data_IF_039215608144
#
_entry.id   IF_039215608144
#
_cell.length_a   1.000
_cell.length_b   1.000
_cell.length_c   1.000
_cell.angle_alpha   90.00
_cell.angle_beta   90.00
_cell.angle_gamma   90.00
#
_symmetry.space_group_name_H-M   'P 1'
#
loop_
_entity.id
_entity.type
_entity.pdbx_description
1 polymer ?
#
# COMPACT_ATOMS: atom_id res chain seq x y z
N UNK A 1 -3.70 4.49 4.59
CA UNK A 1 -4.36 5.12 5.98
C UNK A 1 -4.20 6.28 6.45
N UNK A 2 -4.96 6.43 7.44
CA UNK A 2 -5.23 7.52 7.81
C UNK A 2 -4.43 8.18 8.88
N UNK A 3 -3.80 8.99 9.26
CA UNK A 3 -2.89 9.86 10.47
C UNK A 3 -3.30 9.04 11.43
N UNK A 4 -4.25 8.35 11.45
CA UNK A 4 -4.80 7.43 13.16
C UNK A 4 -4.47 6.20 13.15
N UNK A 5 -3.86 5.75 12.16
CA UNK A 5 -3.86 4.59 11.94
C UNK A 5 -4.58 3.76 11.49
N UNK A 6 -5.82 4.57 10.60
CA UNK A 6 -7.04 3.16 9.84
C UNK A 6 -6.53 3.33 8.79
N UNK A 7 -6.59 1.91 8.40
CA UNK A 7 -6.75 1.36 6.91
C UNK A 7 -7.93 0.88 6.10
N UNK A 8 -7.49 1.00 5.04
CA UNK A 8 -8.40 0.27 4.01
C UNK A 8 -7.40 0.16 2.77
N UNK A 9 -7.88 -0.96 2.13
CA UNK A 9 -7.41 -1.38 0.79
C UNK A 9 -8.59 -0.82 -0.33
N UNK A 10 -7.98 0.36 -0.90
CA UNK A 10 -8.35 0.67 -2.32
C UNK A 10 -8.51 -0.65 -3.61
N UNK A 11 -10.32 -0.66 -3.57
CA UNK A 11 -10.46 -2.14 -4.67
C UNK A 11 -10.58 -1.48 -6.19
N UNK A 12 -11.37 -0.12 -6.13
CA UNK A 12 -11.57 0.04 -7.16
C UNK A 12 -10.69 0.23 -8.02
N UNK A 13 -10.76 0.37 -9.46
CA UNK A 13 -9.70 0.20 -10.78
C UNK A 13 -8.98 -1.07 -10.57
N UNK A 14 -8.94 -1.52 -9.73
CA UNK A 14 -8.63 -3.34 -10.30
C UNK A 14 -8.54 -3.99 -11.69
N UNK A 15 -7.64 -4.61 -12.05
CA UNK A 15 -7.83 -5.13 -13.35
C UNK A 15 -7.02 -6.72 -13.86
N UNK A 16 -8.04 -7.43 -14.54
CA UNK A 16 -6.66 -8.23 -15.31
C UNK A 16 -4.99 -7.49 -15.62
N UNK A 17 -4.19 -8.59 -15.33
CA UNK A 17 -2.97 -8.36 -15.25
C UNK A 17 -2.39 -7.69 -17.02
N UNK A 18 -2.15 -7.00 -17.02
CA UNK A 18 -1.40 -6.58 -18.79
C UNK A 18 -1.53 -7.53 -19.20
N UNK A 19 -1.82 -7.79 -20.84
CA UNK A 19 -2.03 -8.69 -22.01
C UNK A 19 -2.68 -10.19 -21.69
N UNK A 20 -3.67 -10.03 -20.93
CA UNK A 20 -5.22 -11.12 -20.50
C UNK A 20 -6.01 -10.62 -21.94
N UNK A 21 -6.53 -9.55 -21.93
CA UNK A 21 -7.24 -9.16 -22.73
C UNK A 21 -7.11 -7.45 -23.59
N UNK A 22 -7.18 -7.85 -24.77
CA UNK A 22 -6.15 -6.18 -25.51
C UNK A 22 -7.72 -5.28 -25.37
N UNK A 23 -8.83 -5.81 -25.33
CA UNK A 23 -10.02 -4.47 -25.84
C UNK A 23 -10.60 -4.33 -24.23
N UNK A 24 -9.87 -4.76 -23.00
CA UNK A 24 -10.70 -4.33 -22.05
C UNK A 24 -9.76 -2.79 -21.70
N UNK A 25 -10.70 -1.76 -21.80
CA UNK A 25 -10.63 -0.44 -21.59
C UNK A 25 -9.99 -0.37 -20.10
N UNK A 26 -8.76 0.79 -19.97
CA UNK A 26 -8.14 1.11 -18.58
C UNK A 26 -9.31 1.99 -17.62
N UNK A 27 -9.58 1.28 -16.22
CA UNK A 27 -9.91 1.55 -15.48
C UNK A 27 -9.34 2.68 -14.01
N UNK A 28 -9.98 3.62 -14.23
CA UNK A 28 -9.42 4.36 -13.16
C UNK A 28 -10.43 4.43 -11.90
N UNK A 29 -9.89 4.98 -10.55
CA UNK A 29 -10.63 5.12 -9.71
C UNK A 29 -10.27 6.31 -9.22
N UNK A 30 -11.20 7.22 -8.48
CA UNK A 30 -11.11 8.27 -7.57
C UNK A 30 -10.98 8.30 -6.19
N UNK A 31 -10.67 8.98 -4.85
CA UNK A 31 -10.41 8.87 -3.97
C UNK A 31 -10.41 9.63 -3.03
N UNK A 32 -11.30 9.89 -2.02
CA UNK A 32 -10.90 11.88 -1.15
C UNK A 32 -10.43 10.47 0.03
N UNK A 33 -9.28 11.34 -0.15
CA UNK A 33 -8.59 11.16 1.86
C UNK A 33 -8.21 11.77 2.51
N UNK A 34 -8.62 11.75 3.89
CA UNK A 34 -8.25 12.83 4.61
C UNK A 34 -6.65 13.45 4.67
N UNK A 35 -6.83 14.83 5.51
CA UNK A 35 -5.25 15.04 4.94
C UNK A 35 -4.30 14.38 5.66
N UNK A 36 -3.23 14.31 5.51
CA UNK A 36 -1.67 13.75 6.17
C UNK A 36 -2.02 11.99 6.13
N UNK A 37 -3.22 11.47 5.24
CA UNK A 37 -3.48 10.07 5.12
C UNK A 37 -2.08 9.57 4.53
N UNK A 38 -1.62 8.24 4.21
CA UNK A 38 -0.33 7.92 3.71
C UNK A 38 -1.60 6.69 2.65
N UNK A 39 -1.08 7.17 1.44
CA UNK A 39 -0.65 6.02 0.37
C UNK A 39 0.04 4.89 0.15
N UNK A 40 0.05 3.88 0.27
CA UNK A 40 1.16 2.74 -0.45
C UNK A 40 0.90 1.57 -1.00
N UNK A 41 1.35 2.22 -1.81
CA UNK A 41 1.77 0.90 -3.60
C UNK A 41 2.50 -0.16 -2.78
N UNK A 42 2.22 -1.31 -3.66
CA UNK A 42 3.52 -2.66 -3.25
C UNK A 42 3.25 -3.41 -4.55
N UNK A 43 4.21 -4.24 -4.55
CA UNK A 43 4.46 -5.62 -4.91
C UNK A 43 3.37 -6.42 -4.29
N UNK A 44 3.31 -7.70 -4.69
CA UNK A 44 3.00 -8.55 -4.08
C UNK A 44 3.87 -9.78 -3.14
N UNK A 45 5.13 -9.06 -3.96
CA UNK A 45 6.41 -9.91 -3.20
C UNK A 45 6.67 -9.13 -1.90
N UNK A 46 6.12 -8.16 -1.12
CA UNK A 46 6.29 -7.68 0.32
C UNK A 46 5.28 -8.06 0.88
N UNK A 47 4.05 -9.19 0.27
CA UNK A 47 3.35 -10.10 1.15
C UNK A 47 3.23 -11.67 1.03
N UNK A 48 3.52 -11.96 -0.01
CA UNK A 48 3.72 -13.52 -0.58
C UNK A 48 4.50 -14.06 0.37
N UNK A 49 4.83 -15.40 1.03
CA UNK A 49 5.42 -15.79 1.84
C UNK A 49 4.78 -17.32 1.74
N UNK A 50 5.94 -18.31 0.94
CA UNK A 50 5.52 -19.76 0.69
C UNK A 50 5.35 -20.41 2.05
N UNK A 51 3.83 -21.04 1.47
CA UNK A 51 3.38 -22.09 2.50
C UNK A 51 2.24 -20.98 4.02
N UNK A 52 1.86 -19.59 3.39
CA UNK A 52 1.48 -19.18 4.15
C UNK A 52 0.15 -18.06 3.04
N UNK A 53 -0.85 -18.31 3.17
CA UNK A 53 -2.40 -17.62 2.98
C UNK A 53 -1.77 -16.00 2.49
N UNK A 54 -2.69 -15.33 1.51
CA UNK A 54 -2.41 -14.14 0.94
C UNK A 54 -3.25 -13.21 2.21
N UNK A 55 -4.08 -13.64 2.83
CA UNK A 55 -4.48 -12.86 4.04
C UNK A 55 -3.61 -12.89 5.09
N UNK A 56 -3.06 -13.23 5.50
CA UNK A 56 -1.75 -13.25 6.77
C UNK A 56 -0.77 -12.19 5.98
N UNK A 57 -0.51 -11.95 5.32
CA UNK A 57 0.59 -11.38 4.26
C UNK A 57 -0.66 -10.00 4.55
N UNK A 58 -1.43 -9.89 4.31
CA UNK A 58 -1.95 -8.66 3.92
C UNK A 58 -2.33 -7.71 5.46
N UNK A 59 -2.76 -8.98 6.74
CA UNK A 59 -2.95 -8.94 7.75
C UNK A 59 -1.77 -8.07 8.67
N UNK A 60 -0.71 -8.53 8.44
CA UNK A 60 0.38 -8.10 8.93
C UNK A 60 0.81 -6.87 7.89
N UNK A 61 0.92 -6.62 6.80
CA UNK A 61 1.32 -5.18 6.20
C UNK A 61 0.46 -4.16 6.85
N UNK A 62 -0.86 -4.54 6.76
CA UNK A 62 -1.91 -3.61 7.25
C UNK A 62 -1.77 -3.65 9.04
N UNK A 63 -1.26 -4.09 9.99
CA UNK A 63 -0.99 -3.78 11.01
C UNK A 63 1.04 -3.11 11.05
N UNK A 64 1.89 -3.50 10.66
CA UNK A 64 2.81 -2.84 11.03
C UNK A 64 2.69 -1.32 9.95
N UNK A 65 2.01 -0.88 8.89
CA UNK A 65 1.42 0.37 8.42
C UNK A 65 0.35 0.98 9.20
N UNK A 66 -0.42 0.48 9.96
CA UNK A 66 -1.01 1.16 10.94
C UNK A 66 -0.11 1.94 12.34
N UNK A 67 0.97 0.98 12.99
CA UNK A 67 1.68 1.08 13.93
C UNK A 67 2.74 2.32 13.44
N UNK A 68 3.19 2.68 12.17
CA UNK A 68 4.09 3.19 11.63
C UNK A 68 3.35 4.52 10.75
N UNK A 69 1.91 4.59 10.80
CA UNK A 69 1.12 5.59 10.55
C UNK A 69 1.83 7.11 10.04
N UNK A 70 2.22 7.69 11.41
CA UNK A 70 2.79 8.68 11.97
C UNK A 70 4.15 9.08 11.82
N UNK A 71 5.38 7.84 11.29
CA UNK A 71 6.68 7.95 11.24
C UNK A 71 7.01 8.92 9.96
N UNK A 72 8.25 9.57 9.77
CA UNK A 72 8.60 10.14 8.33
C UNK A 72 8.38 9.30 7.67
N UNK A 73 7.92 9.11 5.96
CA UNK A 73 7.99 8.46 4.56
C UNK A 73 9.37 7.45 5.16
N UNK A 74 10.60 7.47 5.12
CA UNK A 74 12.08 7.17 4.90
C UNK A 74 12.02 5.86 5.51
N UNK A 75 11.66 6.35 6.84
CA UNK A 75 11.55 5.11 7.86
C UNK A 75 10.59 3.97 8.43
N UNK A 76 9.09 5.16 7.60
CA UNK A 76 8.13 4.27 6.97
C UNK A 76 8.48 2.86 5.86
N UNK A 77 8.55 3.37 5.13
CA UNK A 77 9.13 2.43 3.81
C UNK A 77 10.22 1.45 4.35
N UNK A 78 11.45 1.99 5.26
CA UNK A 78 12.69 0.84 6.15
C UNK A 78 11.92 0.23 6.36
N UNK A 79 11.28 0.70 7.34
CA UNK A 79 10.47 -0.46 8.38
C UNK A 79 9.74 -1.53 7.53
N UNK A 80 8.99 -1.13 6.80
CA UNK A 80 8.28 -1.53 5.89
C UNK A 80 8.67 -3.06 5.52
N UNK A 81 9.98 -2.83 4.97
CA UNK A 81 10.93 -3.54 4.27
C UNK A 81 11.58 -4.42 4.90
N UNK A 82 11.99 -4.11 5.99
CA UNK A 82 12.93 -4.72 6.68
C UNK A 82 11.80 -5.77 8.11
N UNK A 83 10.23 -5.16 7.97
CA UNK A 83 9.61 -6.16 8.83
C UNK A 83 9.04 -7.13 7.91
N UNK A 84 8.47 -7.21 6.67
CA UNK A 84 7.54 -7.56 5.94
C UNK A 84 8.23 -8.47 4.63
N UNK A 85 9.60 -7.77 3.76
CA UNK A 85 10.18 -8.89 3.24
C UNK A 85 11.13 -9.87 3.62
N UNK A 86 10.65 -11.04 3.07
CA UNK A 86 10.59 -12.17 3.65
C UNK A 86 11.38 -13.08 2.67
N UNK A 87 11.25 -13.26 1.80
CA UNK A 87 11.79 -13.97 0.52
C UNK A 87 12.52 -13.54 -0.27
N UNK A 88 14.07 -13.65 -0.48
CA UNK A 88 14.54 -12.87 -1.22
C UNK A 88 14.99 -13.00 -2.98
N UNK A 89 13.80 -14.21 -3.22
CA UNK A 89 13.76 -14.66 -4.71
C UNK A 89 12.68 -14.06 -5.20
N UNK A 90 11.89 -12.97 -4.49
CA UNK A 90 10.79 -12.01 -4.91
C UNK A 90 10.87 -10.78 -5.04
N UNK A 91 10.83 -9.78 -5.96
CA UNK A 91 10.94 -8.63 -6.20
C UNK A 91 9.84 -8.00 -4.99
N UNK A 92 10.26 -6.73 -4.44
CA UNK A 92 9.79 -6.11 -3.37
C UNK A 92 10.12 -5.05 -4.12
N UNK A 93 8.86 -4.23 -4.02
CA UNK A 93 8.89 -2.18 -4.24
C UNK A 93 7.79 -1.99 -3.18
N UNK A 94 8.21 -0.77 -2.94
CA UNK A 94 7.07 -0.26 -2.11
C UNK A 94 7.17 1.61 -2.58
N UNK A 95 6.17 2.12 -2.29
CA UNK A 95 5.52 3.51 -2.65
C UNK A 95 4.88 4.34 -1.96
N UNK A 96 5.50 5.49 -1.10
CA UNK A 96 4.37 5.74 -0.33
C UNK A 96 4.25 7.12 -0.74
N UNK A 97 2.95 8.00 -0.61
CA UNK A 97 3.18 9.34 -0.83
C UNK A 97 1.81 9.67 0.23
N UNK A 98 2.51 10.93 1.21
CA UNK A 98 1.20 11.44 2.23
C UNK A 98 1.28 12.61 1.48
N UNK A 99 -0.80 12.84 2.22
CA UNK A 99 -0.83 13.80 1.87
C UNK A 99 -0.58 15.12 2.87
N UNK A 100 -0.42 16.19 1.77
CA UNK A 100 -0.26 17.39 2.98
C UNK A 100 -1.40 17.38 4.28
N UNK A 101 -0.78 18.28 5.10
CA UNK A 101 -2.02 18.82 6.13
C UNK A 101 -3.01 19.64 5.04
N UNK A 102 -4.28 19.49 5.67
CA UNK A 102 -5.12 20.83 4.69
C UNK A 102 -4.34 21.93 5.14
N UNK A 103 -4.19 23.16 3.72
CA UNK A 103 -4.22 23.89 3.46
C UNK A 103 -5.67 24.68 3.58
N UNK A 104 -6.41 25.48 4.55
CA UNK A 104 -6.77 26.43 4.08
C UNK A 104 -7.06 27.04 2.48
N UNK A 105 -7.87 27.25 1.99
CA UNK A 105 -8.28 26.96 0.44
C UNK A 105 -7.99 28.45 0.87
N UNK A 106 -6.70 29.64 0.09
CA UNK A 106 -6.82 30.89 -0.49
C UNK A 106 -7.67 31.27 -1.80
#
# INVERSE_FOLDING_TARGET
>A
MTHDGDTRLLTDGHRLLPGVDPHTTRSHATELLPARSTVLLYTDGLIERRGEGLDAGMTRLRQYATALAREPLDTFCDELLTGLASDPANDVAVLAARLPTSQPRR
#
